data_IF_480777330041
#
_entry.id   IF_480777330041
#
_cell.length_a   1.000
_cell.length_b   1.000
_cell.length_c   1.000
_cell.angle_alpha   90.00
_cell.angle_beta   90.00
_cell.angle_gamma   90.00
#
_symmetry.space_group_name_H-M   'P 1'
#
loop_
_entity.id
_entity.type
_entity.pdbx_description
1 polymer ?
#
# COMPACT_ATOMS: atom_id res chain seq x y z
N UNK A 1 15.94 -12.45 -13.30
CA UNK A 1 13.94 -11.86 -12.50
C UNK A 1 14.81 -11.62 -10.93
N UNK A 2 14.47 -10.66 -10.54
CA UNK A 2 14.60 -10.06 -8.65
C UNK A 2 12.68 -9.69 -8.71
N UNK A 3 11.97 -10.82 -8.19
CA UNK A 3 10.60 -11.15 -7.85
C UNK A 3 10.24 -10.02 -6.84
N UNK A 4 10.87 -8.94 -6.42
CA UNK A 4 10.45 -8.22 -5.23
C UNK A 4 9.37 -6.68 -5.88
N UNK A 5 8.56 -6.98 -5.28
CA UNK A 5 7.49 -5.93 -6.03
C UNK A 5 8.44 -4.97 -5.44
N UNK A 6 8.19 -3.47 -6.43
CA UNK A 6 8.58 -2.15 -6.07
C UNK A 6 7.64 -1.70 -5.67
N UNK A 7 7.72 -0.58 -4.42
CA UNK A 7 6.69 0.31 -3.85
C UNK A 7 6.61 1.79 -4.66
N UNK A 8 5.11 1.88 -5.21
CA UNK A 8 4.95 2.84 -6.17
C UNK A 8 4.97 4.33 -5.41
N UNK A 9 4.42 4.12 -4.49
CA UNK A 9 4.18 5.63 -3.90
C UNK A 9 3.06 5.04 -2.33
N UNK A 10 3.45 5.78 -1.23
CA UNK A 10 3.63 5.92 0.32
C UNK A 10 2.37 7.40 0.38
N UNK A 11 1.15 7.14 0.82
CA UNK A 11 0.80 8.15 1.08
C UNK A 11 -0.09 8.35 2.26
N UNK A 12 0.13 9.27 3.23
CA UNK A 12 0.04 9.06 5.05
C UNK A 12 -1.70 9.87 4.69
N UNK A 13 -2.15 9.89 5.62
CA UNK A 13 -3.60 10.25 6.01
C UNK A 13 -3.51 11.32 6.95
N UNK A 14 -3.87 12.40 6.72
CA UNK A 14 -4.46 13.57 7.38
C UNK A 14 -5.28 13.68 9.14
N UNK A 15 -5.80 12.90 8.91
CA UNK A 15 -6.76 12.65 9.65
C UNK A 15 -6.79 10.95 10.84
N UNK A 16 -6.35 10.34 10.02
CA UNK A 16 -5.75 9.07 10.88
C UNK A 16 -4.35 8.48 11.00
N UNK A 17 -3.70 7.93 11.71
CA UNK A 17 -2.74 7.44 11.64
C UNK A 17 -2.86 6.20 10.66
N UNK A 18 -3.05 6.51 9.75
CA UNK A 18 -2.86 5.11 8.65
C UNK A 18 -2.17 5.32 7.12
N UNK A 19 -1.09 4.60 6.67
CA UNK A 19 -0.40 5.16 5.30
C UNK A 19 -0.92 4.03 4.38
N UNK A 20 -1.10 4.57 3.31
CA UNK A 20 -1.77 3.80 1.82
C UNK A 20 -0.47 3.17 1.28
N UNK A 21 0.25 2.14 1.18
CA UNK A 21 1.34 1.71 0.26
C UNK A 21 0.81 0.92 -1.28
N UNK A 22 1.39 1.09 -1.84
CA UNK A 22 1.04 0.95 -3.09
C UNK A 22 2.31 0.16 -3.97
N UNK A 23 2.14 -1.40 -4.14
CA UNK A 23 2.54 -2.84 -4.52
C UNK A 23 2.59 -3.29 -6.08
N UNK A 24 3.45 -1.78 -6.84
CA UNK A 24 3.05 -2.20 -8.19
C UNK A 24 3.21 -3.87 -8.72
N UNK A 25 3.83 -4.64 -8.72
CA UNK A 25 4.08 -6.06 -9.61
C UNK A 25 2.77 -6.78 -8.65
N UNK A 26 2.18 -6.60 -7.44
CA UNK A 26 1.46 -7.57 -6.90
C UNK A 26 -0.04 -6.82 -7.26
N UNK A 27 -0.45 -5.36 -7.87
CA UNK A 27 -1.53 -5.38 -8.27
C UNK A 27 -2.41 -5.04 -6.69
N UNK A 28 -1.71 -4.95 -5.82
CA UNK A 28 -2.49 -4.33 -4.49
C UNK A 28 -2.15 -3.26 -3.67
N UNK A 29 -2.79 -2.38 -2.73
CA UNK A 29 -2.94 -1.22 -2.08
C UNK A 29 -3.00 -1.96 -0.26
N UNK A 30 -1.70 -1.65 0.29
CA UNK A 30 -2.17 -1.50 1.73
C UNK A 30 -2.20 -0.66 2.65
N UNK A 31 -3.20 -1.04 3.34
CA UNK A 31 -3.95 0.33 4.26
C UNK A 31 -3.02 -0.23 5.47
N UNK A 32 -2.34 0.45 6.19
CA UNK A 32 -1.62 0.28 7.75
C UNK A 32 -2.11 1.05 8.38
N UNK A 33 -2.69 0.73 9.44
CA UNK A 33 -3.08 1.63 10.36
C UNK A 33 -1.62 1.10 11.61
N UNK A 34 -1.49 2.14 11.72
CA UNK A 34 -0.04 2.80 13.06
C UNK A 34 -0.69 3.01 14.24
N UNK A 35 -2.02 3.69 14.66
CA UNK A 35 -2.63 4.07 15.82
C UNK A 35 -1.96 2.86 17.30
N UNK A 36 -1.45 2.24 16.66
CA UNK A 36 -0.70 1.26 18.12
C UNK A 36 0.32 0.82 16.86
N UNK A 37 1.60 0.86 17.89
CA UNK A 37 3.17 0.19 16.85
C UNK A 37 3.42 -0.88 17.56
N UNK A 38 3.43 -1.55 18.46
CA UNK A 38 3.21 -2.80 18.72
C UNK A 38 2.35 -3.68 18.32
N UNK A 39 1.07 -3.43 17.57
CA UNK A 39 -0.01 -4.21 17.08
C UNK A 39 -0.36 -3.52 15.86
N UNK A 40 0.48 -2.71 14.65
CA UNK A 40 0.01 -3.15 13.30
C UNK A 40 -0.87 -3.50 12.77
N UNK A 41 -2.16 -2.70 11.97
CA UNK A 41 -3.18 -3.73 11.59
C UNK A 41 -2.85 -2.97 10.50
N UNK A 42 -2.68 -4.22 9.11
CA UNK A 42 -2.35 -4.28 7.56
C UNK A 42 -4.15 -4.86 7.16
N UNK A 43 -4.42 -3.98 6.36
CA UNK A 43 -5.41 -4.11 5.39
C UNK A 43 -5.48 -4.44 3.59
N UNK A 44 -5.04 -5.73 3.10
CA UNK A 44 -4.75 -5.65 1.95
C UNK A 44 -6.15 -5.02 0.82
N UNK A 45 -6.14 -4.23 0.02
CA UNK A 45 -7.08 -3.84 -0.81
C UNK A 45 -6.70 -4.47 -2.26
N UNK A 46 -7.05 -5.44 -3.02
CA UNK A 46 -6.83 -5.56 -4.41
C UNK A 46 -7.54 -4.85 -5.38
N UNK A 47 -6.07 -4.78 -6.39
CA UNK A 47 -6.43 -3.58 -7.18
C UNK A 47 -6.33 -3.72 -8.53
N UNK A 48 -7.01 -3.45 -9.41
CA UNK A 48 -6.83 -4.07 -10.90
C UNK A 48 -5.40 -4.02 -11.54
N UNK A 49 -4.72 -4.96 -12.17
CA UNK A 49 -3.32 -4.79 -12.12
C UNK A 49 -2.54 -3.79 -13.27
N UNK A 50 -3.92 -3.09 -13.69
CA UNK A 50 -3.18 -2.31 -14.58
C UNK A 50 -3.17 -0.95 -14.69
N UNK A 51 -3.61 -0.25 -13.35
CA UNK A 51 -4.65 1.12 -12.48
C UNK A 51 -2.99 2.31 -12.64
N UNK A 52 -1.51 1.34 -12.98
CA UNK A 52 -0.33 1.73 -12.41
C UNK A 52 0.39 2.34 -13.25
N UNK A 53 0.16 2.37 -14.47
CA UNK A 53 0.84 3.20 -15.74
C UNK A 53 -0.06 4.46 -15.88
N UNK A 54 0.33 5.85 -15.45
CA UNK A 54 0.09 6.59 -15.41
C UNK A 54 -0.74 6.88 -16.71
N UNK A 55 -1.85 7.75 -16.74
CA UNK A 55 -2.48 8.48 -17.66
C UNK A 55 -2.55 9.44 -17.26
#
# INVERSE_FOLDING_TARGET
>A
YHPEPRVAAIVSSHYKPEFLVNAKETGVVHMVDYTDLDNLKVTMIKTPRFLHDGG
#
